data_IF_300298802532
#
_entry.id   IF_300298802532
#
_cell.length_a   1.000
_cell.length_b   1.000
_cell.length_c   1.000
_cell.angle_alpha   90.00
_cell.angle_beta   90.00
_cell.angle_gamma   90.00
#
_symmetry.space_group_name_H-M   'P 1'
#
loop_
_entity.id
_entity.type
_entity.pdbx_description
1 polymer ?
#
# COMPACT_ATOMS: atom_id res chain seq x y z
N UNK A 1 42.67 -4.24 23.26
CA UNK A 1 43.61 -4.15 21.68
C UNK A 1 42.41 -4.60 20.80
N UNK A 2 42.00 -3.60 20.42
CA UNK A 2 40.93 -4.26 19.08
C UNK A 2 41.67 -4.54 17.80
N UNK A 3 41.66 -6.11 17.72
CA UNK A 3 41.32 -6.35 16.61
C UNK A 3 41.39 -5.89 14.84
N UNK A 4 42.47 -4.97 14.18
CA UNK A 4 41.76 -5.02 13.13
C UNK A 4 41.72 -5.90 12.23
N UNK A 5 40.75 -5.80 11.65
CA UNK A 5 40.18 -7.16 10.72
C UNK A 5 40.72 -6.18 9.64
N UNK A 6 41.34 -7.36 9.12
CA UNK A 6 42.08 -7.35 7.55
C UNK A 6 40.74 -6.87 6.53
N UNK A 7 40.58 -6.36 5.76
CA UNK A 7 39.58 -6.06 4.36
C UNK A 7 40.06 -6.96 4.44
N UNK A 8 39.02 -7.55 3.47
CA UNK A 8 38.87 -8.83 3.06
C UNK A 8 39.03 -8.20 1.01
N UNK A 9 39.65 -9.17 0.19
CA UNK A 9 40.29 -8.90 -1.16
C UNK A 9 38.77 -8.27 -1.84
N UNK A 10 37.45 -8.48 -1.47
CA UNK A 10 36.51 -8.45 -2.01
C UNK A 10 36.21 -6.98 -1.60
N UNK A 11 36.12 -6.30 -0.02
CA UNK A 11 35.97 -5.08 0.00
C UNK A 11 36.94 -3.77 -0.57
N UNK A 12 38.09 -4.37 -1.10
CA UNK A 12 39.30 -3.66 -1.69
C UNK A 12 38.72 -3.26 -3.11
N UNK A 13 38.53 -4.29 -3.17
CA UNK A 13 38.08 -4.57 -5.08
C UNK A 13 37.06 -3.75 -4.87
N UNK A 14 35.65 -3.60 -4.09
CA UNK A 14 34.76 -2.42 -3.87
C UNK A 14 34.93 -1.33 -3.85
N UNK A 15 36.18 -1.03 -2.96
CA UNK A 15 36.45 0.36 -2.82
C UNK A 15 37.38 1.12 -3.77
N UNK A 16 37.76 0.30 -4.59
CA UNK A 16 38.45 0.53 -5.81
C UNK A 16 37.49 1.03 -7.05
N UNK A 17 36.89 0.18 -7.15
CA UNK A 17 35.26 0.64 -8.06
C UNK A 17 34.76 1.90 -7.71
N UNK A 18 34.51 1.50 -6.02
CA UNK A 18 33.52 3.15 -5.94
C UNK A 18 34.84 4.62 -5.88
N UNK A 19 36.06 4.65 -5.93
CA UNK A 19 37.10 5.18 -6.33
C UNK A 19 37.20 5.78 -7.60
N UNK A 20 36.73 4.69 -8.91
CA UNK A 20 37.09 4.92 -10.10
C UNK A 20 35.51 5.67 -11.01
N UNK A 21 34.78 5.08 -9.83
CA UNK A 21 33.16 5.59 -10.22
C UNK A 21 33.43 6.99 -9.67
N UNK A 22 33.61 7.71 -9.01
CA UNK A 22 33.90 8.88 -8.63
C UNK A 22 34.62 9.70 -9.38
N UNK A 23 35.69 9.19 -9.80
CA UNK A 23 36.08 9.82 -10.81
C UNK A 23 35.92 10.54 -11.77
N UNK A 24 34.94 8.95 -12.46
CA UNK A 24 34.24 9.35 -13.42
C UNK A 24 33.06 10.32 -13.56
N UNK A 25 32.40 10.46 -12.20
CA UNK A 25 31.46 11.30 -11.86
C UNK A 25 32.17 12.66 -11.67
N UNK A 26 32.88 13.16 -11.67
CA UNK A 26 34.16 14.21 -11.50
C UNK A 26 34.18 14.87 -13.03
N UNK A 27 34.55 13.69 -13.55
CA UNK A 27 35.16 13.95 -14.95
C UNK A 27 34.30 14.72 -15.84
N UNK A 28 33.11 13.67 -15.32
CA UNK A 28 31.61 14.21 -16.42
C UNK A 28 31.19 15.45 -15.88
N UNK A 29 31.46 15.90 -14.70
CA UNK A 29 30.92 17.76 -14.01
C UNK A 29 30.05 17.39 -13.44
N UNK A 30 29.46 16.38 -13.14
CA UNK A 30 28.18 15.96 -12.60
C UNK A 30 27.95 16.94 -11.17
N UNK A 31 29.04 16.55 -10.55
CA UNK A 31 28.99 17.69 -9.15
C UNK A 31 28.67 19.04 -9.12
N UNK A 32 29.58 19.63 -10.07
CA UNK A 32 28.94 21.01 -10.97
C UNK A 32 27.82 21.67 -11.01
N UNK A 33 26.87 20.66 -11.75
CA UNK A 33 25.69 20.81 -12.10
C UNK A 33 25.19 20.66 -11.09
N UNK A 34 24.74 19.64 -9.85
CA UNK A 34 24.06 19.39 -8.72
C UNK A 34 24.26 20.44 -8.10
N UNK A 35 25.44 21.44 -8.05
CA UNK A 35 25.49 22.19 -6.72
C UNK A 35 24.99 23.71 -7.95
N UNK A 36 25.36 24.00 -8.70
CA UNK A 36 24.73 24.97 -9.96
C UNK A 36 22.80 24.60 -9.62
N UNK A 37 22.95 23.78 -9.68
CA UNK A 37 20.70 23.64 -9.52
C UNK A 37 20.21 23.93 -7.93
N UNK A 38 21.31 23.51 -6.93
CA UNK A 38 20.86 23.52 -5.74
C UNK A 38 21.32 24.94 -5.31
N UNK A 39 21.85 25.57 -5.86
CA UNK A 39 21.94 27.33 -5.94
C UNK A 39 21.08 27.95 -6.64
N UNK A 40 20.16 27.10 -7.48
CA UNK A 40 19.08 27.90 -8.13
C UNK A 40 17.86 27.77 -7.45
N UNK A 41 17.74 26.57 -7.00
CA UNK A 41 16.47 26.37 -5.79
C UNK A 41 16.66 26.84 -4.79
N UNK A 42 18.18 27.11 -4.19
CA UNK A 42 18.61 27.77 -2.95
C UNK A 42 17.91 29.44 -2.27
N UNK A 43 18.02 29.79 -3.38
CA UNK A 43 17.70 31.20 -3.52
C UNK A 43 16.03 32.18 -3.35
N UNK A 44 14.88 31.03 -3.64
CA UNK A 44 13.36 31.11 -3.71
C UNK A 44 13.20 30.20 -2.51
N UNK A 45 12.90 30.40 -1.13
CA UNK A 45 11.92 29.61 0.08
C UNK A 45 10.73 30.10 -1.05
N UNK A 46 10.33 28.74 -1.37
CA UNK A 46 8.69 28.37 -1.64
C UNK A 46 7.94 29.23 -0.95
N UNK A 47 7.26 29.69 -0.64
CA UNK A 47 6.14 29.84 0.30
C UNK A 47 4.84 29.01 0.60
N UNK A 48 5.66 28.23 1.39
CA UNK A 48 3.83 27.04 1.86
C UNK A 48 3.09 27.49 1.71
N UNK A 49 2.27 27.77 0.61
CA UNK A 49 0.49 27.34 0.55
C UNK A 49 0.16 26.23 1.49
N UNK A 50 -0.81 27.14 2.26
CA UNK A 50 -1.89 26.50 3.02
C UNK A 50 -2.54 25.28 1.75
N UNK A 51 -2.09 23.66 1.94
CA UNK A 51 -2.73 22.91 1.59
C UNK A 51 -4.08 22.92 2.04
N UNK A 52 -5.11 23.30 0.60
CA UNK A 52 -6.47 23.01 0.31
C UNK A 52 -6.69 21.61 -0.68
N UNK A 53 -6.83 20.71 0.17
CA UNK A 53 -7.88 19.84 -0.18
C UNK A 53 -8.26 20.40 -1.39
N UNK A 54 -8.36 19.67 -2.81
CA UNK A 54 -9.19 19.40 -4.26
C UNK A 54 -9.26 18.46 -3.83
N UNK A 55 -10.69 18.08 -3.69
CA UNK A 55 -11.16 16.65 -4.65
C UNK A 55 -11.09 16.20 -6.06
N UNK A 56 -10.42 15.73 -6.57
CA UNK A 56 -10.00 15.17 -7.63
C UNK A 56 -11.08 14.15 -8.00
N UNK A 57 -11.63 15.05 -8.77
CA UNK A 57 -12.38 14.40 -10.07
C UNK A 57 -11.83 13.77 -11.34
N UNK A 58 -12.17 12.47 -11.57
CA UNK A 58 -11.35 11.55 -12.51
C UNK A 58 -10.74 12.34 -13.48
N UNK A 59 -9.49 12.63 -13.89
CA UNK A 59 -9.04 13.06 -15.28
C UNK A 59 -7.98 11.71 -15.33
N UNK A 60 -7.98 11.10 -16.94
CA UNK A 60 -7.03 9.86 -16.92
C UNK A 60 -5.61 10.36 -16.94
N UNK A 61 -5.07 10.20 -15.85
CA UNK A 61 -3.76 10.07 -15.61
C UNK A 61 -3.01 10.12 -16.87
N UNK A 62 -2.06 10.94 -17.46
CA UNK A 62 -1.40 11.49 -18.87
C UNK A 62 0.18 10.29 -18.69
N UNK A 63 0.41 8.81 -19.27
CA UNK A 63 1.22 8.16 -19.34
C UNK A 63 2.23 8.96 -20.12
N UNK A 64 3.25 9.46 -19.27
CA UNK A 64 4.55 10.05 -20.00
C UNK A 64 5.07 9.08 -21.36
N UNK A 65 4.90 10.27 -22.61
CA UNK A 65 5.70 9.61 -23.93
C UNK A 65 6.96 9.74 -24.02
N UNK A 66 7.49 9.51 -22.76
CA UNK A 66 9.03 9.86 -22.91
C UNK A 66 9.90 8.73 -23.92
N UNK A 67 9.97 7.48 -24.21
CA UNK A 67 10.09 6.57 -24.99
C UNK A 67 9.73 6.43 -26.03
N UNK A 68 9.31 7.00 -26.97
CA UNK A 68 9.24 6.86 -28.60
C UNK A 68 9.92 8.06 -29.08
N UNK A 69 11.22 8.01 -29.68
CA UNK A 69 11.85 8.53 -30.55
C UNK A 69 10.85 8.97 -32.36
N UNK A 70 11.56 10.21 -32.35
CA UNK A 70 11.69 11.04 -33.89
C UNK A 70 10.68 10.42 -34.94
N UNK A 71 10.78 11.79 -36.22
CA UNK A 71 11.29 12.41 -36.28
C UNK A 71 9.97 13.68 -36.99
N UNK A 72 10.87 15.05 -36.91
CA UNK A 72 10.11 15.67 -37.46
C UNK A 72 9.54 15.99 -39.03
N UNK A 73 8.25 16.34 -39.65
CA UNK A 73 7.79 17.61 -40.26
C UNK A 73 7.51 18.67 -40.33
N UNK A 74 7.64 19.74 -41.04
CA UNK A 74 7.56 21.26 -40.70
C UNK A 74 6.06 21.91 -41.27
N UNK A 75 5.52 22.39 -40.66
CA UNK A 75 4.72 23.38 -41.06
C UNK A 75 4.15 24.66 -40.11
N UNK A 76 5.11 25.45 -40.81
CA UNK A 76 5.04 26.86 -39.82
C UNK A 76 3.51 27.36 -39.82
N UNK A 77 3.07 27.96 -38.86
CA UNK A 77 1.98 29.16 -38.49
C UNK A 77 1.95 29.75 -37.20
N UNK A 78 3.00 30.99 -37.19
CA UNK A 78 2.81 32.03 -36.25
C UNK A 78 2.32 31.99 -34.59
N UNK A 79 3.43 32.53 -34.22
CA UNK A 79 3.57 32.70 -33.02
C UNK A 79 2.54 33.56 -32.25
N UNK A 80 1.57 32.58 -31.54
CA UNK A 80 0.13 33.15 -30.47
C UNK A 80 0.60 32.66 -29.26
N UNK A 81 1.12 33.25 -27.86
CA UNK A 81 1.20 33.03 -26.51
C UNK A 81 0.37 32.45 -26.06
N UNK A 82 0.44 31.25 -25.59
CA UNK A 82 -0.32 30.39 -24.37
C UNK A 82 -1.12 31.20 -23.65
N UNK A 83 -2.23 31.22 -24.46
CA UNK A 83 -3.91 31.71 -23.57
C UNK A 83 -4.63 29.90 -23.89
N UNK A 84 -4.66 29.36 -22.31
CA UNK A 84 -5.88 28.51 -22.05
C UNK A 84 -7.28 28.76 -22.30
N UNK A 85 -7.76 27.67 -22.60
CA UNK A 85 -9.59 28.06 -22.86
C UNK A 85 -9.96 28.07 -21.72
N UNK A 86 -9.66 28.76 -20.72
CA UNK A 86 -9.75 28.50 -19.27
C UNK A 86 -11.02 29.93 -19.03
N UNK A 87 -11.52 30.58 -19.74
CA UNK A 87 -11.41 32.62 -19.74
C UNK A 87 -13.47 32.29 -20.89
N UNK A 88 -13.54 31.25 -21.21
CA UNK A 88 -14.76 30.89 -21.36
C UNK A 88 -16.00 30.44 -20.82
N UNK A 89 -16.16 31.02 -19.80
CA UNK A 89 -17.29 31.34 -18.90
C UNK A 89 -18.72 30.30 -19.62
N UNK A 90 -19.28 29.71 -19.51
CA UNK A 90 -20.86 29.36 -19.51
C UNK A 90 -21.57 29.21 -18.11
N UNK A 91 -21.93 29.59 -18.01
CA UNK A 91 -23.57 29.27 -16.67
C UNK A 91 -23.87 28.06 -16.63
N UNK A 92 -23.83 27.60 -15.78
CA UNK A 92 -24.72 26.81 -15.29
C UNK A 92 -25.09 27.10 -13.53
N UNK A 93 -26.57 27.33 -13.32
CA UNK A 93 -26.70 27.71 -12.49
C UNK A 93 -26.62 26.81 -10.67
N UNK A 94 -26.26 27.72 -9.39
CA UNK A 94 -25.62 27.29 -8.69
C UNK A 94 -26.65 27.30 -7.21
N UNK A 95 -27.20 26.40 -7.06
CA UNK A 95 -27.80 26.73 -6.00
C UNK A 95 -27.42 26.11 -4.36
N UNK A 96 -27.02 27.52 -3.66
CA UNK A 96 -26.62 27.41 -2.43
C UNK A 96 -27.16 26.27 -1.43
N UNK A 97 -26.91 25.21 -0.80
CA UNK A 97 -27.27 24.96 0.44
C UNK A 97 -26.07 24.97 1.22
N UNK A 98 -26.74 25.45 2.55
CA UNK A 98 -25.67 26.11 3.71
C UNK A 98 -24.90 24.84 4.19
N UNK A 99 -23.52 25.18 4.89
CA UNK A 99 -22.94 24.66 6.06
C UNK A 99 -24.18 24.49 7.44
N UNK A 100 -24.49 23.11 7.56
CA UNK A 100 -25.45 23.25 8.61
C UNK A 100 -24.61 21.79 9.30
N UNK A 101 -23.59 22.35 10.97
CA UNK A 101 -23.02 20.90 11.61
C UNK A 101 -24.57 20.39 11.97
N UNK A 102 -25.04 19.21 11.92
CA UNK A 102 -25.80 17.96 12.18
C UNK A 102 -25.09 16.66 12.45
N UNK A 103 -25.17 16.95 14.14
CA UNK A 103 -25.48 15.39 14.69
C UNK A 103 -26.68 14.93 14.68
N UNK A 104 -26.74 13.72 13.53
CA UNK A 104 -27.84 13.19 13.19
C UNK A 104 -27.18 11.32 13.37
N UNK A 105 -28.00 11.02 14.13
CA UNK A 105 -28.70 10.05 14.59
C UNK A 105 -28.86 8.64 13.15
N UNK A 106 -28.38 8.12 12.60
CA UNK A 106 -28.88 6.95 11.72
C UNK A 106 -28.49 6.04 11.86
N UNK A 107 -29.47 5.64 12.61
CA UNK A 107 -29.97 4.04 12.64
C UNK A 107 -29.84 3.07 11.49
N UNK A 108 -29.29 1.96 11.26
CA UNK A 108 -30.23 1.23 10.50
C UNK A 108 -29.12 1.26 8.61
N UNK A 109 -28.08 1.71 8.84
CA UNK A 109 -27.00 1.36 7.86
C UNK A 109 -26.34 0.12 7.79
N UNK A 110 -26.35 -0.93 7.38
CA UNK A 110 -25.69 -2.24 7.36
C UNK A 110 -24.39 -1.54 7.06
N UNK A 111 -23.52 -1.94 7.94
CA UNK A 111 -21.82 -1.56 7.93
C UNK A 111 -21.57 -2.50 6.24
N UNK A 112 -21.29 -1.78 5.26
CA UNK A 112 -20.39 -2.64 4.04
C UNK A 112 -19.13 -3.29 4.66
N UNK A 113 -18.94 -4.37 4.57
CA UNK A 113 -17.61 -5.28 4.32
C UNK A 113 -16.67 -4.82 4.10
N UNK A 114 -15.67 -4.23 4.68
CA UNK A 114 -14.22 -3.57 4.19
C UNK A 114 -13.48 -4.40 2.74
N UNK A 115 -14.13 -5.70 2.78
CA UNK A 115 -13.71 -6.32 1.22
C UNK A 115 -14.60 -6.06 0.17
N UNK A 116 -15.58 -5.20 0.41
CA UNK A 116 -16.77 -4.77 -0.51
C UNK A 116 -17.13 -3.31 0.13
N UNK A 117 -16.30 -2.48 -0.49
CA UNK A 117 -16.44 -0.89 -0.64
C UNK A 117 -17.73 -0.48 -1.58
N UNK A 118 -18.34 0.11 -1.69
CA UNK A 118 -19.33 0.60 -2.47
C UNK A 118 -18.39 1.95 -2.97
N UNK A 119 -18.67 1.58 -4.34
CA UNK A 119 -18.73 2.45 -5.75
C UNK A 119 -19.05 3.00 -6.72
N UNK A 120 -19.60 3.95 -6.80
CA UNK A 120 -20.65 4.50 -7.35
C UNK A 120 -19.50 4.27 -9.20
N UNK A 121 -20.01 3.67 -10.08
CA UNK A 121 -19.48 4.05 -11.26
C UNK A 121 -20.85 3.81 -12.63
N UNK A 122 -20.22 4.92 -13.56
CA UNK A 122 -20.92 4.57 -14.90
C UNK A 122 -20.88 3.36 -15.66
N UNK A 123 -21.71 2.33 -16.02
CA UNK A 123 -21.32 0.67 -16.27
C UNK A 123 -21.02 1.12 -17.33
N UNK A 124 -20.98 1.75 -17.95
CA UNK A 124 -20.33 1.62 -19.48
C UNK A 124 -19.02 1.13 -20.38
N UNK A 125 -17.70 0.72 -18.41
CA UNK A 125 -16.34 0.56 -19.39
C UNK A 125 -15.73 -0.64 -18.74
N UNK A 126 -16.17 -1.69 -17.46
CA UNK A 126 -15.45 -2.01 -16.51
C UNK A 126 -15.41 -3.36 -16.70
N UNK A 127 -14.27 -3.94 -17.68
CA UNK A 127 -14.31 -5.17 -17.87
C UNK A 127 -12.31 -5.04 -18.00
N UNK A 128 -12.28 -6.32 -17.12
CA UNK A 128 -10.58 -6.27 -17.48
C UNK A 128 -10.32 -7.40 -18.91
N UNK A 129 -9.01 -6.69 -19.59
CA UNK A 129 -8.42 -7.32 -20.39
C UNK A 129 -7.96 -8.98 -20.09
N UNK A 130 -7.93 -9.38 -21.13
CA UNK A 130 -7.60 -11.10 -21.14
C UNK A 130 -6.45 -11.35 -20.38
N UNK A 131 -4.99 -10.80 -20.64
CA UNK A 131 -4.04 -10.27 -20.59
C UNK A 131 -4.15 -9.88 -18.66
N UNK A 132 -4.92 -9.20 -18.21
CA UNK A 132 -4.84 -8.76 -17.13
C UNK A 132 -5.65 -9.81 -16.18
N UNK A 133 -6.57 -10.26 -16.36
CA UNK A 133 -7.43 -11.30 -15.64
C UNK A 133 -6.12 -12.87 -15.87
N UNK A 134 -5.88 -12.85 -16.73
CA UNK A 134 -4.57 -14.55 -16.47
C UNK A 134 -3.15 -13.76 -15.34
N UNK A 135 -3.22 -12.66 -15.46
CA UNK A 135 -1.84 -12.11 -14.13
C UNK A 135 -2.20 -12.48 -12.60
N UNK A 136 -3.82 -11.69 -12.90
CA UNK A 136 -4.80 -11.94 -11.48
C UNK A 136 -4.27 -13.02 -10.89
N UNK A 137 -4.32 -14.16 -11.19
CA UNK A 137 -4.43 -15.65 -10.69
C UNK A 137 -3.07 -16.08 -10.67
N UNK A 138 -2.18 -15.76 -11.75
CA UNK A 138 -0.70 -16.83 -12.28
C UNK A 138 0.34 -16.55 -11.08
N UNK A 139 -0.23 -16.17 -10.12
CA UNK A 139 0.95 -15.97 -9.06
C UNK A 139 0.67 -16.83 -7.68
N UNK A 140 1.64 -17.97 -7.59
CA UNK A 140 1.64 -19.20 -6.56
C UNK A 140 1.20 -18.64 -5.25
N UNK A 141 1.58 -17.64 -4.67
CA UNK A 141 1.40 -17.03 -3.45
C UNK A 141 0.45 -16.76 -3.15
N UNK A 142 -0.46 -16.99 -3.66
CA UNK A 142 -2.10 -15.99 -3.47
C UNK A 142 -2.15 -14.21 -3.31
N UNK A 143 -0.85 -13.75 -3.56
CA UNK A 143 -1.00 -11.75 -3.64
C UNK A 143 -1.47 -11.35 -5.07
N UNK A 144 -2.11 -10.47 -5.02
CA UNK A 144 -3.29 -10.34 -6.64
C UNK A 144 -2.37 -9.19 -6.88
N UNK A 145 -1.63 -9.32 -7.96
CA UNK A 145 -0.77 -9.03 -9.08
C UNK A 145 -1.18 -7.52 -9.51
N UNK A 146 -2.54 -7.31 -10.03
CA UNK A 146 -3.10 -6.11 -11.11
C UNK A 146 -4.09 -5.52 -9.62
N UNK A 147 -3.36 -3.98 -10.14
CA UNK A 147 -3.45 -2.85 -10.18
C UNK A 147 -5.09 -2.54 -10.04
N UNK A 148 -6.12 -2.38 -9.28
CA UNK A 148 -6.85 -1.90 -10.27
C UNK A 148 -7.83 -0.53 -9.14
N UNK A 149 -7.63 0.55 -9.28
CA UNK A 149 -8.00 2.03 -8.74
C UNK A 149 -9.60 1.66 -7.96
N UNK A 150 -10.16 1.62 -8.93
CA UNK A 150 -12.06 1.03 -8.93
C UNK A 150 -12.12 -0.03 -8.17
N UNK A 151 -12.38 -1.38 -8.34
CA UNK A 151 -12.35 -2.78 -7.46
C UNK A 151 -11.32 -3.45 -7.10
N UNK A 152 -9.75 -2.62 -6.73
CA UNK A 152 -8.91 -3.32 -6.37
C UNK A 152 -8.75 -2.80 -4.83
N UNK A 153 -8.35 -3.78 -3.71
CA UNK A 153 -8.82 -3.82 -2.29
C UNK A 153 -7.70 -3.84 -1.81
N UNK A 154 -7.54 -3.04 -0.53
CA UNK A 154 -6.51 -2.55 -0.39
C UNK A 154 -5.49 -3.56 1.08
N UNK A 155 -5.18 -4.38 0.84
CA UNK A 155 -4.62 -5.27 2.09
C UNK A 155 -3.87 -4.42 2.90
N UNK A 156 -3.73 -4.33 4.26
CA UNK A 156 -3.56 -3.89 5.42
C UNK A 156 -1.90 -4.25 5.20
N UNK A 157 -1.08 -5.46 4.94
CA UNK A 157 -0.08 -5.24 4.45
C UNK A 157 0.94 -4.54 3.44
N UNK A 158 -0.01 -5.43 3.00
CA UNK A 158 0.03 -4.32 0.54
C UNK A 158 0.13 -3.32 0.57
N UNK A 159 -0.71 -2.96 1.22
CA UNK A 159 -1.49 -1.12 0.92
C UNK A 159 -1.08 -0.84 0.09
N UNK A 160 -1.43 -1.58 -1.06
CA UNK A 160 -1.80 -1.35 -2.29
C UNK A 160 -2.94 -2.08 -2.76
N UNK A 161 -3.67 -0.98 -3.77
CA UNK A 161 -5.14 -1.32 -4.05
C UNK A 161 -4.82 -2.78 -5.37
N UNK A 162 -4.97 -3.75 -4.98
CA UNK A 162 -4.87 -4.75 -5.87
C UNK A 162 -6.12 -6.47 -6.12
N UNK A 163 -6.45 -6.19 -7.09
CA UNK A 163 -7.71 -7.28 -7.11
C UNK A 163 -6.90 -8.67 -6.26
N UNK A 164 -8.01 -9.52 -5.81
CA UNK A 164 -7.75 -10.89 -5.49
C UNK A 164 -6.86 -11.67 -6.01
N UNK A 165 -6.32 -12.79 -5.84
CA UNK A 165 -5.74 -13.84 -6.99
C UNK A 165 -6.82 -15.21 -6.99
N UNK A 166 -8.16 -15.35 -6.50
CA UNK A 166 -8.63 -16.05 -6.28
C UNK A 166 -9.67 -16.53 -8.14
N UNK A 167 -9.58 -17.26 -8.51
CA UNK A 167 -10.22 -17.71 -9.84
C UNK A 167 -11.44 -17.20 -9.62
N UNK A 168 -12.26 -17.83 -8.75
CA UNK A 168 -13.87 -17.83 -8.51
C UNK A 168 -14.20 -16.74 -7.77
N UNK A 169 -13.25 -15.41 -7.73
CA UNK A 169 -14.03 -14.37 -7.45
C UNK A 169 -14.73 -13.37 -8.23
N UNK A 170 -15.94 -13.39 -8.22
CA UNK A 170 -17.02 -12.70 -9.02
C UNK A 170 -16.49 -11.46 -9.00
N UNK A 171 -16.48 -10.37 -8.16
CA UNK A 171 -15.98 -9.08 -7.36
C UNK A 171 -14.77 -8.61 -7.98
N UNK A 172 -13.68 -9.45 -7.99
CA UNK A 172 -11.86 -9.56 -8.79
C UNK A 172 -12.17 -9.74 -10.17
N UNK A 173 -12.82 -10.61 -10.72
CA UNK A 173 -12.94 -11.43 -12.05
C UNK A 173 -13.74 -10.89 -13.08
N UNK A 174 -14.95 -10.20 -12.17
CA UNK A 174 -16.14 -9.72 -13.14
C UNK A 174 -15.90 -8.16 -13.13
N UNK A 175 -15.28 -7.79 -11.95
CA UNK A 175 -14.96 -6.46 -11.95
C UNK A 175 -17.10 -5.66 -10.92
N UNK A 176 -17.43 -6.62 -10.14
CA UNK A 176 -18.69 -6.41 -9.69
C UNK A 176 -18.62 -6.34 -8.17
N UNK A 177 -18.75 -4.53 -8.31
CA UNK A 177 -18.59 -4.19 -6.74
C UNK A 177 -19.93 -4.17 -5.71
N UNK A 178 -20.88 -5.06 -6.27
CA UNK A 178 -22.26 -5.45 -5.12
C UNK A 178 -21.50 -6.66 -4.83
N UNK A 179 -20.86 -7.34 -5.19
CA UNK A 179 -20.34 -8.85 -4.72
C UNK A 179 -18.71 -8.54 -3.95
N UNK A 180 -18.89 -9.23 -2.55
CA UNK A 180 -18.08 -9.59 -1.47
C UNK A 180 -16.77 -9.94 -2.37
N UNK A 181 -15.41 -9.92 -1.98
CA UNK A 181 -13.70 -10.34 -2.23
C UNK A 181 -14.01 -11.56 -1.59
N UNK A 182 -13.74 -12.78 -2.00
CA UNK A 182 -13.33 -13.99 -1.71
C UNK A 182 -12.18 -14.16 -1.20
N UNK A 183 -11.80 -13.43 -1.71
CA UNK A 183 -9.89 -13.77 -1.74
C UNK A 183 -9.25 -12.67 -0.99
N UNK A 184 -9.97 -11.84 0.60
CA UNK A 184 -9.28 -10.97 1.18
C UNK A 184 -10.17 -10.88 2.54
N UNK A 185 -10.03 -11.04 3.75
CA UNK A 185 -10.67 -10.96 4.62
C UNK A 185 -11.03 -10.13 5.05
N UNK A 186 -12.02 -9.80 6.11
CA UNK A 186 -12.87 -8.86 6.12
C UNK A 186 -13.60 -9.05 7.92
N UNK A 187 -12.82 -8.32 9.17
CA UNK A 187 -13.64 -8.49 10.17
C UNK A 187 -14.34 -8.42 10.71
N UNK A 188 -15.37 -9.16 11.42
CA UNK A 188 -16.24 -9.21 12.33
C UNK A 188 -16.83 -7.99 13.29
N UNK A 189 -15.76 -7.97 13.41
CA UNK A 189 -15.40 -6.65 14.37
C UNK A 189 -15.38 -5.33 14.14
N UNK A 190 -14.32 -4.94 13.34
CA UNK A 190 -14.18 -3.33 13.03
C UNK A 190 -14.79 -3.48 11.81
N UNK A 191 -14.79 -4.44 11.01
CA UNK A 191 -15.05 -3.74 9.29
C UNK A 191 -14.49 -2.52 8.42
N UNK A 192 -13.03 -2.99 8.90
CA UNK A 192 -11.94 -1.78 8.56
C UNK A 192 -11.08 -2.23 8.14
N UNK A 193 -10.38 -1.26 7.12
CA UNK A 193 -9.34 -1.71 6.70
C UNK A 193 -8.11 -2.71 7.00
N UNK A 194 -7.81 -2.59 8.20
CA UNK A 194 -7.26 -3.13 9.49
C UNK A 194 -7.70 -4.69 9.53
N UNK A 195 -8.73 -5.00 9.45
CA UNK A 195 -8.59 -6.25 9.52
C UNK A 195 -8.95 -7.06 7.99
N UNK A 196 -8.87 -5.92 6.69
CA UNK A 196 -8.35 -6.99 5.54
C UNK A 196 -6.90 -7.02 4.97
N UNK A 197 -6.78 -8.84 5.10
CA UNK A 197 -5.63 -9.11 4.86
C UNK A 197 -5.65 -10.08 3.19
N UNK A 198 -4.81 -10.05 2.64
CA UNK A 198 -4.67 -11.10 1.29
C UNK A 198 -4.70 -12.75 1.89
N UNK A 199 -4.68 -13.62 1.17
CA UNK A 199 -4.63 -14.94 1.85
C UNK A 199 -2.42 -15.05 1.70
N UNK A 200 -1.78 -14.32 0.92
CA UNK A 200 -0.07 -14.65 1.36
C UNK A 200 -0.05 -13.97 2.84
N UNK A 201 -0.93 -12.68 3.10
CA UNK A 201 -1.06 -11.46 3.98
C UNK A 201 -0.91 -12.87 5.23
N UNK A 202 -1.86 -13.24 5.32
CA UNK A 202 -2.59 -14.00 6.10
C UNK A 202 -2.01 -15.28 6.78
N UNK A 203 -1.66 -15.95 5.61
CA UNK A 203 -0.54 -17.24 5.77
C UNK A 203 0.67 -17.04 6.15
N UNK A 204 1.46 -16.17 5.66
CA UNK A 204 2.70 -15.80 6.04
C UNK A 204 2.90 -14.90 7.29
N UNK A 205 2.15 -14.00 7.08
CA UNK A 205 2.00 -13.28 8.88
C UNK A 205 1.46 -14.01 10.10
N UNK A 206 0.41 -14.23 9.71
CA UNK A 206 -0.06 -15.48 11.26
C UNK A 206 -0.41 -16.51 10.81
N UNK A 207 -0.25 -17.12 9.91
CA UNK A 207 0.09 -18.70 9.86
C UNK A 207 -1.74 -19.34 9.62
N UNK A 208 -3.32 -18.35 9.25
CA UNK A 208 -4.17 -19.02 9.06
C UNK A 208 -4.21 -18.87 7.60
N UNK A 209 -5.28 -19.78 7.17
CA UNK A 209 -5.60 -20.29 4.89
C UNK A 209 -7.07 -19.48 5.33
N UNK A 210 -7.01 -18.66 4.38
CA UNK A 210 -8.14 -18.14 3.79
C UNK A 210 -9.41 -19.17 4.11
N UNK A 211 -9.34 -19.91 3.45
CA UNK A 211 -10.32 -20.86 3.42
C UNK A 211 -11.28 -21.02 4.89
N UNK A 212 -10.40 -20.93 6.11
CA UNK A 212 -10.64 -21.36 7.42
C UNK A 212 -11.43 -20.07 8.12
N UNK A 213 -10.12 -19.03 7.79
CA UNK A 213 -10.89 -17.83 7.78
C UNK A 213 -12.49 -17.29 7.58
N UNK A 214 -12.65 -17.92 6.42
CA UNK A 214 -14.03 -17.19 5.40
C UNK A 214 -15.15 -17.94 5.76
N UNK A 215 -14.75 -19.31 6.36
CA UNK A 215 -16.01 -20.16 7.10
C UNK A 215 -16.50 -19.77 8.15
N UNK A 216 -15.36 -19.07 9.45
CA UNK A 216 -15.47 -18.48 10.31
C UNK A 216 -15.84 -16.86 10.06
N UNK A 217 -17.32 -17.27 10.30
CA UNK A 217 -18.17 -15.83 10.29
C UNK A 217 -17.88 -14.22 11.69
N UNK A 218 -17.41 -15.16 12.63
CA UNK A 218 -16.61 -14.63 13.96
C UNK A 218 -15.39 -14.37 13.85
N UNK A 219 -14.87 -13.99 12.98
CA UNK A 219 -13.10 -13.75 12.35
C UNK A 219 -12.72 -12.46 12.87
N UNK A 220 -11.70 -12.52 13.84
CA UNK A 220 -11.82 -11.31 14.05
C UNK A 220 -9.68 -10.91 13.65
N UNK A 221 -9.85 -9.74 13.00
CA UNK A 221 -8.54 -9.43 12.70
C UNK A 221 -7.02 -9.43 14.19
N UNK A 222 -6.11 -9.27 13.99
CA UNK A 222 -5.12 -9.11 14.89
C UNK A 222 -5.24 -7.77 15.91
N UNK A 223 -6.11 -6.60 15.58
CA UNK A 223 -6.14 -5.34 16.11
C UNK A 223 -7.33 -5.48 17.39
N UNK A 224 -8.59 -6.39 16.59
CA UNK A 224 -9.26 -6.57 17.14
C UNK A 224 -9.15 -7.27 18.35
N UNK A 225 -8.70 -8.91 18.27
CA UNK A 225 -7.96 -9.46 19.20
C UNK A 225 -7.29 -8.83 20.33
N UNK A 226 -6.21 -7.74 20.40
CA UNK A 226 -5.47 -7.41 20.71
C UNK A 226 -6.50 -6.05 21.57
N UNK A 227 -7.19 -5.37 21.04
CA UNK A 227 -8.20 -4.39 21.88
C UNK A 227 -8.77 -4.99 22.79
N UNK A 228 -9.67 -6.00 22.30
CA UNK A 228 -10.35 -6.71 23.34
C UNK A 228 -9.66 -7.98 24.15
N UNK A 229 -8.17 -7.58 24.44
CA UNK A 229 -7.40 -8.54 25.59
C UNK A 229 -7.76 -9.79 25.55
N UNK A 230 -8.28 -10.54 24.08
CA UNK A 230 -8.73 -12.62 24.20
C UNK A 230 -6.82 -12.91 23.84
N UNK A 231 -6.47 -12.37 23.54
CA UNK A 231 -4.67 -12.62 23.61
C UNK A 231 -3.74 -11.82 23.55
N UNK A 232 -3.27 -11.71 24.76
CA UNK A 232 -2.66 -10.44 24.95
C UNK A 232 -1.04 -10.21 24.35
N UNK A 233 -0.98 -11.11 23.63
CA UNK A 233 0.31 -11.70 22.73
C UNK A 233 0.24 -11.76 20.84
N UNK A 234 -1.04 -12.30 20.67
CA UNK A 234 -1.77 -12.17 19.21
C UNK A 234 -1.85 -10.66 18.64
N UNK A 235 -0.58 -10.04 18.61
CA UNK A 235 -0.69 -8.77 18.21
C UNK A 235 -0.45 -8.12 16.56
N UNK A 236 -1.08 -7.12 15.96
CA UNK A 236 -0.69 -6.69 14.84
C UNK A 236 0.67 -6.65 14.39
N UNK A 237 1.35 -7.51 13.70
CA UNK A 237 3.03 -7.84 13.14
C UNK A 237 3.39 -6.67 12.12
N UNK A 238 2.33 -5.58 11.66
CA UNK A 238 2.61 -4.59 10.28
C UNK A 238 3.92 -3.83 11.09
N UNK A 239 4.70 -3.14 10.51
CA UNK A 239 5.93 -2.34 10.66
C UNK A 239 5.31 -0.79 11.10
N UNK A 240 3.93 -0.17 10.74
CA UNK A 240 3.76 0.82 11.29
C UNK A 240 2.79 0.40 12.78
N UNK A 241 2.10 -1.08 13.10
CA UNK A 241 1.68 -1.40 14.34
C UNK A 241 2.90 -0.86 14.98
N UNK A 242 3.94 -2.37 14.68
CA UNK A 242 5.09 -2.37 16.07
C UNK A 242 5.72 -0.86 15.87
N UNK A 243 6.01 0.06 15.00
CA UNK A 243 6.11 0.96 15.62
C UNK A 243 5.47 2.22 16.90
N UNK A 244 4.36 2.13 16.35
CA UNK A 244 3.57 2.79 17.44
C UNK A 244 3.51 1.78 18.81
N UNK A 245 3.96 0.22 19.40
CA UNK A 245 4.20 0.05 20.01
C UNK A 245 5.83 0.30 20.65
N UNK A 246 6.96 1.57 20.30
CA UNK A 246 8.16 1.08 20.26
C UNK A 246 8.88 -0.18 20.36
N UNK A 247 8.15 -1.18 19.36
CA UNK A 247 8.86 -2.22 19.43
C UNK A 247 9.52 -1.93 17.59
N UNK A 248 10.88 -2.65 17.38
CA UNK A 248 11.48 -2.95 16.51
C UNK A 248 10.74 -3.30 15.17
N UNK A 249 10.31 -3.11 14.18
CA UNK A 249 9.64 -3.83 12.90
C UNK A 249 10.46 -4.84 12.55
N UNK A 250 10.01 -5.83 12.44
CA UNK A 250 10.23 -7.66 11.92
C UNK A 250 10.54 -6.97 10.61
N UNK A 251 10.60 -6.28 9.74
CA UNK A 251 10.91 -6.52 8.21
C UNK A 251 10.75 -7.58 7.66
N UNK A 252 12.09 -8.09 6.90
CA UNK A 252 11.25 -9.75 6.73
C UNK A 252 11.61 -10.70 7.24
N UNK A 253 11.46 -10.50 8.37
CA UNK A 253 11.25 -11.64 9.53
C UNK A 253 10.51 -12.82 9.05
N UNK A 254 9.72 -13.18 7.55
CA UNK A 254 9.49 -14.20 6.88
C UNK A 254 11.11 -15.71 7.00
N UNK A 255 11.42 -15.29 6.68
CA UNK A 255 12.95 -16.29 6.57
C UNK A 255 12.80 -16.51 8.07
N UNK A 256 13.49 -15.26 8.83
CA UNK A 256 13.77 -15.72 10.43
C UNK A 256 12.44 -17.02 10.88
N UNK A 257 11.65 -16.58 10.87
CA UNK A 257 10.59 -17.40 11.03
C UNK A 257 10.37 -19.06 10.91
N UNK A 258 10.74 -18.92 9.86
CA UNK A 258 10.36 -19.77 8.99
C UNK A 258 12.02 -21.15 9.48
N UNK A 259 13.31 -20.66 9.68
CA UNK A 259 14.72 -21.10 10.08
C UNK A 259 14.54 -21.86 11.35
N UNK A 260 13.89 -20.74 12.07
CA UNK A 260 13.74 -21.59 13.67
C UNK A 260 12.31 -21.95 13.93
N UNK A 261 12.22 -22.71 12.63
CA UNK A 261 11.11 -23.68 12.68
C UNK A 261 9.12 -23.22 13.05
N UNK A 262 8.91 -22.10 12.90
CA UNK A 262 7.64 -21.46 13.25
C UNK A 262 6.66 -21.42 12.11
N UNK A 263 5.36 -21.47 12.51
CA UNK A 263 4.55 -21.64 11.32
C UNK A 263 3.93 -20.37 10.77
N UNK A 264 4.28 -19.25 11.90
CA UNK A 264 4.35 -17.57 10.83
C UNK A 264 5.08 -16.71 11.60
N UNK A 265 5.22 -15.30 11.34
CA UNK A 265 5.72 -14.08 11.78
C UNK A 265 4.80 -14.13 12.73
N UNK A 266 3.69 -14.22 13.40
CA UNK A 266 2.55 -14.20 14.77
C UNK A 266 3.16 -14.92 15.85
N UNK A 267 3.25 -16.04 15.53
CA UNK A 267 3.74 -17.40 16.40
C UNK A 267 5.37 -16.79 16.59
N UNK A 268 6.48 -16.60 16.14
CA UNK A 268 7.71 -16.44 16.41
C UNK A 268 7.44 -14.74 17.38
N UNK A 269 6.60 -13.80 17.38
CA UNK A 269 6.42 -12.85 17.74
C UNK A 269 5.31 -13.44 19.55
N UNK A 270 5.14 -14.09 19.49
CA UNK A 270 4.29 -14.35 20.55
C UNK A 270 4.88 -15.03 21.55
N UNK A 271 5.73 -16.06 21.22
CA UNK A 271 7.13 -16.41 21.84
C UNK A 271 8.21 -15.76 22.64
N UNK A 272 8.58 -14.89 21.74
CA UNK A 272 9.01 -13.49 22.09
C UNK A 272 8.72 -12.36 23.06
N UNK A 273 7.40 -12.33 22.70
CA UNK A 273 6.48 -11.72 23.42
C UNK A 273 6.53 -12.38 25.11
N UNK A 274 5.96 -13.64 24.92
CA UNK A 274 6.03 -14.84 26.07
C UNK A 274 7.54 -14.65 27.44
N UNK A 275 8.18 -15.14 26.23
CA UNK A 275 9.76 -14.80 26.97
C UNK A 275 10.33 -13.78 27.97
N UNK A 276 10.00 -12.25 26.86
CA UNK A 276 10.07 -11.24 28.12
C UNK A 276 9.08 -11.11 28.79
N UNK A 277 8.23 -11.40 28.98
CA UNK A 277 7.00 -11.08 30.26
C UNK A 277 6.39 -12.48 31.17
N UNK A 278 7.23 -13.21 31.97
CA UNK A 278 7.25 -14.25 32.15
C UNK A 278 6.29 -14.26 32.97
N UNK A 279 6.11 -13.23 33.71
CA UNK A 279 4.97 -12.41 35.10
C UNK A 279 3.53 -13.19 34.50
N UNK A 280 2.76 -12.98 33.56
CA UNK A 280 1.71 -13.23 32.85
C UNK A 280 1.29 -14.52 33.06
N UNK A 281 2.10 -15.27 32.81
CA UNK A 281 2.21 -16.86 32.45
C UNK A 281 1.45 -17.76 34.30
N UNK A 282 1.61 -17.08 34.90
CA UNK A 282 1.33 -17.68 36.80
C UNK A 282 -0.63 -17.22 37.13
N UNK A 283 -1.03 -16.49 35.67
CA UNK A 283 -2.74 -16.58 35.97
C UNK A 283 -3.72 -17.04 35.68
N UNK A 284 -3.28 -18.18 34.78
CA UNK A 284 -3.88 -19.28 34.01
C UNK A 284 -4.37 -20.53 34.62
N UNK A 285 -3.22 -20.95 35.91
CA UNK A 285 -3.92 -22.28 36.55
C UNK A 285 -4.04 -21.75 38.00
N UNK A 286 -5.77 -21.92 37.94
CA UNK A 286 -6.10 -21.97 39.07
C UNK A 286 -7.98 -21.96 38.72
#
# INVERSE_FOLDING_TARGET
MGKLRAKSDYESLRNARIVENQARLASLGVHKTISDLRSIVSSEKPKVRKWQKKDNVITPVRRSTRFKGTPLSSSLASNSLRRSNRLRGKAIDFEEREEGTDSYSSEGKEKRPANAPLVTIDDASLQLSPEDSSRRCNRKEGRGSVYNSICGICCHFCRQKTLCAENDCKRCGNLDVNQPCIGKTDCSVCHSSNGVLCRACLKIRYGEELEEVRENKEWMCPHCIEEKGINPYWICNSSLCLKNRKMTPTGIAIYRARELGYKSVAHLLMDELQRKNPSRLMICSK
#
